data_IF_625350262487
#
_entry.id   IF_625350262487
#
_cell.length_a   1.000
_cell.length_b   1.000
_cell.length_c   1.000
_cell.angle_alpha   90.00
_cell.angle_beta   90.00
_cell.angle_gamma   90.00
#
_symmetry.space_group_name_H-M   'P 1'
#
loop_
_entity.id
_entity.type
_entity.pdbx_description
1 polymer ?
#
# COMPACT_ATOMS: atom_id res chain seq x y z
N UNK A 1 -1.39 -4.76 19.77
CA UNK A 1 -0.93 -6.23 19.00
C UNK A 1 0.36 -5.68 18.17
N UNK A 2 1.49 -6.21 18.54
CA UNK A 2 2.94 -5.89 17.94
C UNK A 2 3.08 -6.74 16.76
N UNK A 3 2.97 -6.25 15.40
CA UNK A 3 2.70 -6.42 14.58
C UNK A 3 4.58 -7.25 14.24
N UNK A 4 5.26 -6.40 14.54
CA UNK A 4 7.01 -7.11 14.58
C UNK A 4 7.57 -6.76 16.03
N UNK A 5 8.15 -7.86 16.42
CA UNK A 5 8.91 -7.83 17.48
C UNK A 5 9.89 -7.12 17.52
N UNK A 6 10.60 -6.62 16.91
CA UNK A 6 11.84 -5.81 17.06
C UNK A 6 11.31 -4.21 15.81
N UNK A 7 10.40 -3.91 16.23
CA UNK A 7 10.11 -2.47 15.41
C UNK A 7 10.94 -1.40 15.94
N UNK A 8 11.12 -1.19 17.12
CA UNK A 8 12.11 -0.04 17.40
C UNK A 8 13.45 -0.12 17.51
N UNK A 9 13.69 -1.50 16.80
CA UNK A 9 15.37 -1.59 16.52
C UNK A 9 15.30 -1.28 15.16
N UNK A 10 14.89 -1.62 14.55
CA UNK A 10 13.91 -1.36 12.69
C UNK A 10 14.12 -0.08 12.94
N UNK A 11 13.19 0.94 13.14
CA UNK A 11 12.80 2.40 12.91
C UNK A 11 14.31 3.18 13.71
N UNK A 12 15.31 2.58 14.72
CA UNK A 12 16.24 3.16 14.54
C UNK A 12 17.28 2.63 13.26
N UNK A 13 17.19 1.44 12.88
CA UNK A 13 18.23 1.45 11.69
C UNK A 13 17.81 1.95 10.43
N UNK A 14 16.45 2.13 10.02
CA UNK A 14 16.07 3.40 9.28
C UNK A 14 16.54 4.54 9.45
N UNK A 15 16.30 5.19 10.77
CA UNK A 15 16.91 6.61 11.17
C UNK A 15 18.24 6.54 10.84
N UNK A 16 19.28 5.21 10.83
CA UNK A 16 20.51 5.56 10.78
C UNK A 16 21.22 5.70 9.42
N UNK A 17 19.91 4.51 8.90
CA UNK A 17 20.27 4.30 7.04
C UNK A 17 20.33 5.94 6.42
N UNK A 18 18.80 6.54 6.94
CA UNK A 18 18.91 7.92 6.45
C UNK A 18 20.32 8.67 6.73
N UNK A 19 20.46 9.23 7.94
CA UNK A 19 21.54 9.86 8.17
C UNK A 19 23.34 9.04 7.76
N UNK A 20 22.88 8.36 6.68
CA UNK A 20 24.02 7.60 5.92
C UNK A 20 25.30 6.94 6.53
N UNK A 21 24.23 6.11 7.71
CA UNK A 21 25.06 5.05 8.32
C UNK A 21 24.21 3.73 8.41
N UNK A 22 25.23 3.06 8.35
CA UNK A 22 24.27 1.41 8.55
C UNK A 22 23.88 1.04 7.55
N UNK A 23 23.06 -0.22 7.04
CA UNK A 23 22.29 -0.52 6.02
C UNK A 23 20.89 -1.03 6.80
N UNK A 24 20.30 -1.14 5.65
CA UNK A 24 18.33 -1.72 6.54
C UNK A 24 18.24 -3.04 5.30
N UNK A 25 18.11 -4.30 6.22
CA UNK A 25 17.80 -5.11 5.10
C UNK A 25 16.27 -5.62 4.92
N UNK A 26 15.95 -4.96 3.74
CA UNK A 26 14.25 -5.53 3.16
C UNK A 26 14.53 -6.70 2.16
N UNK A 27 13.92 -7.58 2.70
CA UNK A 27 13.07 -8.76 2.42
C UNK A 27 12.16 -9.09 1.79
N UNK A 28 11.99 -9.21 0.56
CA UNK A 28 10.73 -9.49 -0.09
C UNK A 28 9.57 -10.58 0.48
N UNK A 29 8.46 -10.48 0.54
CA UNK A 29 7.26 -12.07 0.96
C UNK A 29 7.44 -12.85 0.31
N UNK A 30 7.43 -13.33 -0.68
CA UNK A 30 7.92 -14.32 -1.43
C UNK A 30 9.46 -15.56 -0.83
N UNK A 31 10.24 -14.50 -0.11
CA UNK A 31 11.46 -15.30 0.52
C UNK A 31 10.89 -16.07 1.90
N UNK A 32 9.88 -15.81 2.18
CA UNK A 32 9.15 -16.56 3.46
C UNK A 32 8.46 -17.59 3.23
N UNK A 33 9.07 -18.27 2.39
CA UNK A 33 7.99 -20.01 2.22
C UNK A 33 8.68 -20.25 3.27
N UNK A 34 7.50 -21.45 3.58
CA UNK A 34 7.50 -21.78 4.92
C UNK A 34 7.59 -21.20 6.12
N UNK A 35 7.48 -20.46 6.41
CA UNK A 35 7.32 -19.57 7.66
C UNK A 35 5.78 -19.61 8.05
N UNK A 36 5.58 -19.94 9.62
CA UNK A 36 4.48 -20.08 10.36
C UNK A 36 3.74 -18.31 10.04
N UNK A 37 2.44 -18.60 10.06
CA UNK A 37 1.81 -17.36 10.48
C UNK A 37 1.73 -16.86 11.41
N UNK A 38 1.96 -15.51 12.12
CA UNK A 38 2.03 -14.69 12.99
C UNK A 38 1.59 -14.92 13.98
N UNK A 39 -0.04 -15.29 13.44
CA UNK A 39 -1.41 -14.83 13.98
C UNK A 39 -2.68 -15.93 13.10
N UNK A 40 -3.15 -16.70 13.98
CA UNK A 40 -4.33 -17.58 13.26
C UNK A 40 -5.35 -16.72 12.86
N UNK A 41 -5.56 -15.86 11.83
CA UNK A 41 -6.50 -15.53 11.22
C UNK A 41 -7.33 -16.00 10.27
N UNK A 42 -8.40 -16.02 10.06
CA UNK A 42 -9.43 -16.56 8.60
C UNK A 42 -9.03 -15.95 7.27
N UNK A 43 -8.25 -16.49 6.44
CA UNK A 43 -7.86 -15.32 5.32
C UNK A 43 -9.29 -14.90 4.62
N UNK A 44 -8.72 -13.41 4.12
CA UNK A 44 -9.68 -12.47 3.85
C UNK A 44 -10.41 -12.84 2.39
N UNK A 45 -11.70 -12.57 2.33
CA UNK A 45 -12.34 -12.78 1.26
C UNK A 45 -11.35 -12.25 0.21
N UNK A 46 -11.56 -12.96 -0.91
CA UNK A 46 -11.22 -12.45 -2.27
C UNK A 46 -11.99 -11.12 -2.91
N UNK A 47 -11.14 -10.12 -3.67
CA UNK A 47 -11.82 -8.92 -4.28
C UNK A 47 -12.95 -9.31 -4.77
N UNK A 48 -14.22 -8.65 -5.26
CA UNK A 48 -15.07 -9.39 -6.00
C UNK A 48 -14.67 -8.88 -7.41
N UNK A 49 -14.06 -7.41 -7.35
CA UNK A 49 -13.34 -7.35 -8.87
C UNK A 49 -12.27 -6.30 -9.11
N UNK A 50 -11.88 -5.82 -10.01
CA UNK A 50 -10.77 -5.36 -9.93
C UNK A 50 -11.07 -3.46 -9.36
N UNK A 51 -12.39 -3.15 -9.75
CA UNK A 51 -12.63 -1.56 -8.76
C UNK A 51 -12.23 -2.24 -6.74
N UNK A 52 -13.24 -3.33 -6.75
CA UNK A 52 -12.65 -3.18 -5.13
C UNK A 52 -11.45 -3.47 -4.86
N UNK A 53 -10.70 -4.23 -5.46
CA UNK A 53 -9.44 -4.83 -5.18
C UNK A 53 -8.44 -3.13 -5.77
N UNK A 54 -8.54 -2.59 -6.31
CA UNK A 54 -7.86 -1.50 -6.89
C UNK A 54 -8.54 0.15 -6.05
N UNK A 55 -9.75 0.01 -5.37
CA UNK A 55 -10.57 1.37 -5.20
C UNK A 55 -11.30 1.19 -4.09
N UNK A 56 -11.80 0.21 -3.23
CA UNK A 56 -12.40 -0.09 -2.12
C UNK A 56 -11.20 0.10 -0.84
N UNK A 57 -11.43 1.40 -0.50
CA UNK A 57 -10.74 2.10 0.76
C UNK A 57 -11.36 0.98 1.94
N UNK A 58 -11.98 0.42 2.35
CA UNK A 58 -12.76 -0.91 3.60
C UNK A 58 -11.80 -1.85 2.98
N UNK A 59 -11.84 -2.73 2.32
CA UNK A 59 -11.70 -3.87 1.21
C UNK A 59 -9.71 -3.82 1.73
N UNK A 60 -8.91 -2.61 1.00
CA UNK A 60 -8.21 -2.47 1.02
C UNK A 60 -7.20 -2.18 2.56
N UNK A 61 -7.77 -1.30 3.24
CA UNK A 61 -7.42 -1.90 4.78
C UNK A 61 -7.59 -2.81 5.25
N UNK A 62 -8.35 -3.67 5.00
CA UNK A 62 -8.70 -4.99 5.64
C UNK A 62 -7.69 -6.02 5.44
N UNK A 63 -7.71 -6.07 3.81
CA UNK A 63 -7.43 -7.07 3.19
C UNK A 63 -5.78 -7.32 3.30
N UNK A 64 -5.08 -6.08 3.29
CA UNK A 64 -3.20 -6.37 3.55
C UNK A 64 -2.82 -6.42 4.90
N UNK A 65 -4.05 -5.86 5.55
CA UNK A 65 -4.05 -5.66 7.70
C UNK A 65 -3.83 -7.36 7.79
N UNK A 66 -4.79 -8.09 7.07
CA UNK A 66 -4.82 -9.60 7.68
C UNK A 66 -4.07 -10.38 7.28
N UNK A 67 -3.14 -9.87 5.22
CA UNK A 67 -1.97 -10.43 5.30
C UNK A 67 -0.99 -10.38 6.00
N UNK A 68 -0.48 -9.15 6.33
CA UNK A 68 0.50 -8.73 7.55
C UNK A 68 0.19 -9.37 8.54
N UNK A 69 -1.00 -9.39 9.27
CA UNK A 69 -1.26 -10.19 10.69
C UNK A 69 -0.71 -11.67 10.37
N UNK A 70 -0.82 -12.27 9.46
CA UNK A 70 -0.47 -13.62 9.02
C UNK A 70 1.22 -13.93 8.51
N UNK A 71 1.83 -13.12 8.32
CA UNK A 71 3.11 -13.18 8.09
C UNK A 71 4.25 -12.42 9.50
N UNK A 72 5.34 -13.46 9.08
CA UNK A 72 6.65 -12.84 10.09
C UNK A 72 7.23 -11.59 9.41
N UNK A 73 7.27 -10.17 10.27
CA UNK A 73 8.22 -9.50 8.83
C UNK A 73 9.29 -9.39 9.85
N UNK A 74 10.54 -10.54 9.20
CA UNK A 74 11.84 -10.10 10.00
C UNK A 74 12.61 -9.03 9.23
N UNK A 75 14.10 -9.31 10.03
CA UNK A 75 14.75 -7.86 9.27
C UNK A 75 14.41 -7.09 9.72
N UNK A 76 14.68 -6.05 8.76
CA UNK A 76 14.14 -4.49 8.33
C UNK A 76 12.82 -4.24 7.67
N UNK A 77 12.25 -5.22 7.51
CA UNK A 77 10.88 -4.95 7.26
C UNK A 77 9.80 -4.45 7.85
N UNK A 78 9.59 -3.09 6.96
CA UNK A 78 7.74 -2.30 8.08
C UNK A 78 6.91 -2.81 8.18
N UNK A 79 6.18 -2.95 8.98
CA UNK A 79 4.55 -3.18 8.53
C UNK A 79 3.75 -1.45 7.85
N UNK A 80 3.93 -2.09 6.79
CA UNK A 80 3.26 -0.68 6.12
C UNK A 80 1.98 -0.93 5.11
N UNK A 81 1.08 -0.21 5.26
CA UNK A 81 -0.04 -0.12 4.35
C UNK A 81 -0.16 0.03 2.92
N UNK A 82 -0.13 -0.31 1.69
CA UNK A 82 -0.37 -0.28 0.61
C UNK A 82 -1.58 0.68 -0.22
N UNK A 83 -1.50 2.33 0.10
CA UNK A 83 -2.62 2.63 -0.66
C UNK A 83 -2.04 3.46 -1.64
N UNK A 84 -1.28 2.74 -2.26
CA UNK A 84 -1.15 3.35 -3.80
C UNK A 84 -2.64 3.19 -4.76
N UNK A 85 -2.68 3.62 -5.82
CA UNK A 85 -3.42 3.62 -7.39
C UNK A 85 -2.71 3.28 -7.76
N UNK A 86 -1.69 1.91 -8.12
CA UNK A 86 -0.86 1.37 -9.22
C UNK A 86 0.50 2.21 -9.19
N UNK A 87 0.85 2.05 -10.49
CA UNK A 87 2.76 2.86 -10.71
C UNK A 87 2.21 4.12 -11.20
N UNK A 88 0.82 4.73 -11.51
CA UNK A 88 0.86 5.66 -12.24
C UNK A 88 -0.08 6.79 -10.77
N UNK A 89 -0.11 6.45 -9.46
CA UNK A 89 -0.59 7.13 -8.37
C UNK A 89 -0.46 8.68 -8.35
N UNK A 90 0.87 9.09 -9.31
CA UNK A 90 0.67 10.61 -9.31
C UNK A 90 -0.10 11.01 -10.46
N UNK A 91 -0.10 10.46 -11.76
CA UNK A 91 -0.96 11.08 -12.79
C UNK A 91 -2.66 10.88 -12.30
N UNK A 92 -2.70 9.86 -11.80
CA UNK A 92 -3.80 9.60 -11.01
C UNK A 92 -4.52 10.74 -10.01
N UNK A 93 -3.70 11.31 -9.28
CA UNK A 93 -3.99 12.60 -8.51
C UNK A 93 -4.24 13.63 -9.14
N UNK A 94 -3.44 13.36 -10.17
CA UNK A 94 -3.29 15.21 -10.96
C UNK A 94 -4.79 14.95 -11.95
N UNK A 95 -5.15 14.18 -11.65
CA UNK A 95 -6.66 13.91 -13.17
C UNK A 95 -6.29 12.76 -13.89
N UNK A 96 -5.47 12.04 -14.25
CA UNK A 96 -5.54 10.84 -14.90
C UNK A 96 -6.85 10.14 -14.63
N UNK A 97 -7.31 9.01 -16.09
CA UNK A 97 -8.38 7.92 -15.72
C UNK A 97 -7.91 7.06 -15.49
N UNK A 98 -8.24 5.78 -14.85
CA UNK A 98 -8.25 4.57 -14.21
C UNK A 98 -9.08 4.14 -15.15
N UNK A 99 -7.95 2.82 -15.54
CA UNK A 99 -8.34 1.40 -16.68
C UNK A 99 -7.20 0.19 -15.77
N UNK A 100 -8.66 -0.59 -15.47
CA UNK A 100 -8.18 -1.66 -14.40
C UNK A 100 -7.77 -2.56 -15.46
N UNK A 101 -6.12 -3.10 -15.66
CA UNK A 101 -5.73 -4.48 -15.80
C UNK A 101 -5.87 -5.73 -15.11
N UNK A 102 -5.93 -7.31 -15.47
CA UNK A 102 -6.03 -8.16 -14.91
C UNK A 102 -4.70 -8.09 -14.02
N UNK A 103 -3.44 -7.79 -13.96
CA UNK A 103 -2.70 -7.65 -13.21
C UNK A 103 -2.30 -6.01 -12.78
N UNK A 104 -2.48 -5.44 -12.86
CA UNK A 104 -1.88 -3.72 -13.14
C UNK A 104 -3.48 -2.72 -13.16
N UNK A 105 -3.12 -1.62 -12.86
CA UNK A 105 -3.99 -0.49 -13.70
C UNK A 105 -3.03 0.46 -13.92
N UNK A 106 -3.58 0.53 -15.32
CA UNK A 106 -3.27 1.84 -15.97
C UNK A 106 -3.76 3.56 -15.90
N UNK A 107 -3.22 4.16 -16.36
CA UNK A 107 -3.52 5.36 -15.80
C UNK A 107 -3.28 6.56 -17.31
N UNK A 108 -4.19 6.37 -17.90
CA UNK A 108 -4.44 7.31 -19.39
C UNK A 108 -4.76 9.17 -18.75
N UNK A 109 -4.20 10.14 -19.75
CA UNK A 109 -4.68 11.05 -19.83
C UNK A 109 -5.81 11.60 -19.40
N UNK A 110 -6.68 12.60 -19.09
CA UNK A 110 -7.57 12.97 -19.02
C UNK A 110 -8.22 13.65 -20.80
N UNK A 111 -8.82 12.76 -20.84
CA UNK A 111 -9.62 13.73 -22.60
C UNK A 111 -9.66 15.14 -22.58
N UNK A 112 -10.16 15.83 -21.77
CA UNK A 112 -10.17 17.35 -21.49
C UNK A 112 -8.72 18.02 -21.25
N UNK A 113 -7.35 17.10 -21.54
CA UNK A 113 -6.02 17.81 -20.48
C UNK A 113 -6.21 18.54 -21.88
N UNK A 114 -5.57 19.94 -20.81
CA UNK A 114 -5.23 21.00 -21.97
C UNK A 114 -3.58 21.56 -21.82
N UNK A 115 -2.70 20.36 -21.82
CA UNK A 115 -1.56 20.66 -21.11
C UNK A 115 -0.59 22.10 -20.03
N UNK A 116 -1.79 21.80 -19.30
CA UNK A 116 -1.52 22.58 -18.31
C UNK A 116 -1.96 21.63 -17.08
N UNK A 117 -0.91 21.23 -16.10
CA UNK A 117 -0.97 19.86 -15.01
C UNK A 117 -1.41 20.71 -13.67
N UNK A 118 -2.50 21.05 -12.90
CA UNK A 118 -2.94 21.80 -12.08
C UNK A 118 -3.63 20.98 -10.89
N UNK A 119 -2.83 20.91 -9.49
CA UNK A 119 -3.24 20.17 -8.62
C UNK A 119 -4.58 20.07 -8.17
N UNK A 120 -5.67 19.65 -8.49
CA UNK A 120 -7.02 19.88 -8.05
C UNK A 120 -7.38 19.23 -6.83
N UNK A 121 -7.22 19.94 -5.35
CA UNK A 121 -7.49 19.13 -3.65
C UNK A 121 -8.78 18.86 -3.83
N UNK A 122 -10.07 18.91 -4.81
CA UNK A 122 -11.20 18.46 -4.99
C UNK A 122 -11.02 17.11 -5.44
N UNK A 123 -10.18 16.87 -6.60
CA UNK A 123 -10.50 15.83 -7.63
C UNK A 123 -10.68 14.55 -7.25
N UNK A 124 -11.95 13.58 -7.23
CA UNK A 124 -12.22 12.38 -6.93
C UNK A 124 -11.18 11.48 -6.35
N UNK A 125 -9.99 10.97 -7.14
CA UNK A 125 -8.75 10.31 -7.21
C UNK A 125 -7.80 11.29 -6.01
N UNK A 126 -7.63 12.15 -5.75
CA UNK A 126 -7.29 12.94 -4.73
C UNK A 126 -8.29 12.49 -3.46
N UNK A 127 -9.15 12.58 -3.42
CA UNK A 127 -10.13 12.29 -2.21
C UNK A 127 -10.26 10.56 -1.97
N UNK A 128 -10.15 10.11 -2.82
CA UNK A 128 -9.87 8.60 -2.95
C UNK A 128 -8.57 7.92 -2.15
N UNK A 129 -7.91 8.67 -2.36
CA UNK A 129 -6.36 8.16 -2.26
C UNK A 129 -6.12 8.61 -0.47
N UNK A 130 -7.01 10.15 -0.29
CA UNK A 130 -7.05 10.28 1.18
C UNK A 130 -8.08 8.75 2.42
N UNK A 131 -8.73 8.92 1.46
CA UNK A 131 -9.68 7.94 2.17
C UNK A 131 -8.98 6.30 2.21
N UNK A 132 -8.38 6.48 1.38
CA UNK A 132 -7.55 4.62 1.16
C UNK A 132 -6.25 4.68 2.77
N UNK A 133 -5.89 6.51 2.67
CA UNK A 133 -4.53 6.64 3.55
C UNK A 133 -5.61 6.44 5.10
N UNK A 134 -6.62 7.10 4.92
CA UNK A 134 -7.40 6.85 6.39
C UNK A 134 -8.00 5.95 6.55
N UNK A 135 -8.29 5.20 5.92
CA UNK A 135 -9.04 3.70 6.30
C UNK A 135 -7.79 2.53 6.64
N UNK A 136 -6.44 2.62 6.00
CA UNK A 136 -5.51 1.89 6.03
C UNK A 136 -5.00 2.08 7.85
N UNK A 137 -5.21 3.74 7.99
CA UNK A 137 -4.06 4.40 9.41
C UNK A 137 -5.34 3.75 10.51
N UNK A 138 -7.16 3.49 10.39
CA UNK A 138 -7.54 3.48 11.17
C UNK A 138 -7.54 1.81 11.86
N UNK A 139 -7.07 0.92 11.26
CA UNK A 139 -6.25 -0.36 11.04
C UNK A 139 -5.33 -0.67 12.07
#
# INVERSE_FOLDING_TARGET
ETWKTNLDETKKRYIDWWNHKGIILNMWEHFQEGVKPHADIPAPSPAKDLNQNGFDPQWRAEYPGLVRGTQQLKADILPVANTQLGPGSLAAILGGVFEGGEDTIWIHPDPDFNDEIVFNPEHPNWLLHKELLKACKAK
#
